data_IF_195676726941
#
_entry.id   IF_195676726941
#
_cell.length_a   1.000
_cell.length_b   1.000
_cell.length_c   1.000
_cell.angle_alpha   90.00
_cell.angle_beta   90.00
_cell.angle_gamma   90.00
#
_symmetry.space_group_name_H-M   'P 1'
#
loop_
_entity.id
_entity.type
_entity.pdbx_description
1 polymer ?
#
# COMPACT_ATOMS: atom_id res chain seq x y z
N UNK A 1 1.59 25.86 60.59
CA UNK A 1 0.76 25.83 59.14
C UNK A 1 1.67 26.43 57.98
N UNK A 2 2.87 27.08 57.72
CA UNK A 2 3.64 27.13 56.65
C UNK A 2 4.23 25.42 56.21
N UNK A 3 4.66 24.68 56.93
CA UNK A 3 5.31 23.39 56.78
C UNK A 3 4.55 22.31 56.23
N UNK A 4 3.27 22.67 56.70
CA UNK A 4 2.31 21.41 56.07
C UNK A 4 1.71 21.94 54.57
N UNK A 5 1.70 23.18 54.50
CA UNK A 5 1.44 23.62 52.93
C UNK A 5 2.47 23.63 51.95
N UNK A 6 3.71 23.44 52.03
CA UNK A 6 4.62 23.33 51.21
C UNK A 6 4.45 21.59 51.49
N UNK A 7 4.29 20.12 52.00
CA UNK A 7 4.55 19.46 51.95
C UNK A 7 2.71 18.39 51.11
N UNK A 8 1.87 19.45 50.88
CA UNK A 8 0.59 19.40 50.07
C UNK A 8 1.17 19.89 48.75
N UNK A 9 1.80 20.53 48.78
CA UNK A 9 2.27 21.57 47.37
C UNK A 9 3.41 20.54 46.75
N UNK A 10 3.79 19.91 47.31
CA UNK A 10 5.02 18.77 46.79
C UNK A 10 4.25 17.58 46.54
N UNK A 11 3.28 16.76 47.35
CA UNK A 11 2.83 15.81 47.12
C UNK A 11 1.72 16.13 45.71
N UNK A 12 1.02 17.65 45.72
CA UNK A 12 0.19 17.39 44.31
C UNK A 12 0.95 17.62 43.38
N UNK A 13 2.23 18.47 43.36
CA UNK A 13 3.35 18.36 42.38
C UNK A 13 3.14 17.11 41.76
N UNK A 14 3.82 15.71 42.68
CA UNK A 14 4.24 14.72 42.56
C UNK A 14 3.53 13.85 42.17
N UNK A 15 1.75 14.38 42.17
CA UNK A 15 0.89 13.32 41.71
C UNK A 15 0.74 14.02 39.81
N UNK A 16 0.63 15.30 39.79
CA UNK A 16 0.84 15.76 38.74
C UNK A 16 1.81 15.31 37.50
N UNK A 17 3.15 15.18 38.06
CA UNK A 17 3.93 14.28 37.27
C UNK A 17 3.96 12.66 37.29
N UNK A 18 3.47 12.59 38.05
CA UNK A 18 3.32 10.86 38.04
C UNK A 18 2.14 10.57 37.00
N UNK A 19 1.53 11.65 37.12
CA UNK A 19 0.12 11.72 36.18
C UNK A 19 0.32 12.18 34.49
N UNK A 20 1.02 13.04 34.15
CA UNK A 20 2.24 12.91 32.89
C UNK A 20 3.30 11.86 32.67
N UNK A 21 3.70 11.52 33.53
CA UNK A 21 4.21 10.09 33.03
C UNK A 21 3.18 8.35 32.91
N UNK A 22 2.04 8.63 32.55
CA UNK A 22 0.91 8.14 32.11
C UNK A 22 1.79 7.73 30.24
N UNK A 23 3.01 7.12 30.30
CA UNK A 23 3.38 7.04 28.65
C UNK A 23 1.85 7.14 28.01
N UNK A 24 2.13 8.37 27.55
CA UNK A 24 1.34 9.01 26.10
C UNK A 24 1.26 7.77 25.34
N UNK A 25 0.54 6.89 24.79
CA UNK A 25 -0.14 6.45 23.55
C UNK A 25 0.16 7.22 22.49
N UNK A 26 1.49 7.05 21.72
CA UNK A 26 2.05 7.92 20.90
C UNK A 26 1.17 7.28 19.85
N UNK A 27 0.38 8.60 19.45
CA UNK A 27 -0.86 8.91 18.57
C UNK A 27 -0.58 8.53 16.77
N UNK A 28 -1.02 7.25 16.58
CA UNK A 28 -0.81 7.26 14.81
C UNK A 28 -0.69 8.00 13.93
N UNK A 29 -1.25 9.11 14.46
CA UNK A 29 -1.36 10.56 13.59
C UNK A 29 -0.30 11.39 13.42
N UNK A 30 0.52 11.18 14.90
CA UNK A 30 1.92 11.78 14.65
C UNK A 30 2.66 11.17 13.32
N UNK A 31 3.08 10.08 13.27
CA UNK A 31 3.64 9.72 12.40
C UNK A 31 3.30 9.81 10.48
N UNK A 32 2.08 10.09 10.56
CA UNK A 32 1.84 10.24 9.28
C UNK A 32 0.97 11.79 8.48
N UNK A 33 1.07 11.92 7.75
CA UNK A 33 1.74 11.67 6.32
C UNK A 33 3.36 12.28 6.48
N UNK A 34 3.93 11.65 5.93
CA UNK A 34 5.63 11.66 5.61
C UNK A 34 6.04 13.22 4.90
N UNK A 35 4.91 13.24 4.01
CA UNK A 35 4.84 14.00 3.04
C UNK A 35 3.33 14.54 2.78
N UNK A 36 3.57 15.99 2.36
CA UNK A 36 1.70 16.65 2.25
C UNK A 36 1.84 17.55 0.74
N UNK A 37 1.22 17.32 -0.36
CA UNK A 37 1.10 17.84 -1.74
C UNK A 37 0.94 19.38 -1.15
N UNK A 38 1.45 20.39 -1.90
CA UNK A 38 1.35 22.10 -1.82
C UNK A 38 -0.13 22.47 -1.97
N UNK A 39 -0.84 23.17 -1.32
CA UNK A 39 -2.63 23.74 -1.86
C UNK A 39 -2.05 23.74 -3.43
N UNK A 40 -3.46 23.58 -3.36
CA UNK A 40 -3.80 23.76 -5.34
C UNK A 40 -3.06 22.87 -5.71
N UNK A 41 -2.21 21.84 -5.86
CA UNK A 41 -1.91 20.66 -6.36
C UNK A 41 -2.93 19.37 -5.99
N UNK A 42 -3.27 19.86 -5.00
CA UNK A 42 -4.19 18.15 -4.07
C UNK A 42 -5.62 17.82 -4.84
N UNK A 43 -5.94 16.69 -5.14
CA UNK A 43 -7.25 16.07 -5.52
C UNK A 43 -8.16 16.51 -4.10
N UNK A 44 -9.80 16.41 -4.67
CA UNK A 44 -10.62 16.82 -3.66
C UNK A 44 -10.32 15.47 -2.20
N UNK A 45 -9.99 14.52 -2.65
CA UNK A 45 -9.62 13.80 -1.70
C UNK A 45 -8.01 13.40 -1.23
N UNK A 46 -7.31 14.35 -0.83
CA UNK A 46 -6.16 14.43 -0.41
C UNK A 46 -6.86 16.12 0.61
N UNK A 47 -6.70 15.43 1.96
CA UNK A 47 -7.72 16.29 2.50
C UNK A 47 -6.75 16.85 4.18
N UNK A 48 -7.26 17.64 5.14
CA UNK A 48 -6.41 18.15 5.98
C UNK A 48 -7.33 17.78 7.12
N UNK A 49 -7.68 16.11 7.12
CA UNK A 49 -8.47 15.52 8.32
C UNK A 49 -7.57 14.63 9.13
N UNK A 50 -8.53 13.97 10.48
CA UNK A 50 -7.94 12.61 11.26
C UNK A 50 -7.49 11.62 10.25
N UNK A 51 -6.84 11.00 10.13
CA UNK A 51 -6.50 9.61 9.65
C UNK A 51 -7.22 8.83 10.33
N UNK A 52 -7.91 7.69 9.87
CA UNK A 52 -8.35 6.36 10.83
C UNK A 52 -7.66 6.01 11.29
N UNK A 53 -8.06 5.59 12.80
CA UNK A 53 -6.83 5.09 13.72
C UNK A 53 -7.65 3.61 14.39
N UNK A 54 -6.76 2.80 15.06
CA UNK A 54 -7.80 1.54 15.73
C UNK A 54 -8.68 1.71 16.53
N UNK A 55 -9.94 0.85 16.08
CA UNK A 55 -11.26 1.42 16.45
C UNK A 55 -12.12 2.25 16.16
N UNK A 56 -11.70 3.18 14.98
CA UNK A 56 -12.57 3.83 14.25
C UNK A 56 -12.97 3.32 12.90
N UNK A 57 -13.24 2.09 12.99
CA UNK A 57 -14.06 0.88 12.49
C UNK A 57 -14.16 -0.35 12.80
N UNK A 58 -14.77 -1.24 12.33
CA UNK A 58 -14.96 -2.60 12.68
C UNK A 58 -14.61 -3.56 11.56
N UNK A 59 -13.96 -4.78 12.09
CA UNK A 59 -13.79 -5.49 10.47
C UNK A 59 -14.79 -6.28 10.42
N UNK A 60 -15.93 -6.34 10.85
CA UNK A 60 -17.57 -6.49 10.77
C UNK A 60 -17.72 -5.64 9.41
N UNK A 61 -17.30 -4.54 9.29
CA UNK A 61 -18.08 -3.26 8.27
C UNK A 61 -17.58 -3.86 7.04
N UNK A 62 -16.18 -4.62 6.69
CA UNK A 62 -15.80 -5.30 5.62
C UNK A 62 -16.05 -6.86 5.16
N UNK A 63 -16.11 -6.32 3.90
CA UNK A 63 -16.79 -7.87 3.15
C UNK A 63 -15.14 -8.22 2.89
N UNK A 64 -14.78 -9.66 2.63
CA UNK A 64 -14.27 -10.66 2.48
C UNK A 64 -13.97 -10.67 1.43
N UNK A 65 -12.60 -10.72 0.10
CA UNK A 65 -12.18 -10.97 -0.55
C UNK A 65 -13.30 -11.58 -1.54
N UNK A 66 -13.64 -12.90 -1.50
CA UNK A 66 -14.40 -13.96 -2.11
C UNK A 66 -15.80 -13.21 -2.31
N UNK A 67 -16.63 -12.42 -1.39
CA UNK A 67 -17.91 -11.62 -1.55
C UNK A 67 -17.58 -10.62 -3.23
N UNK A 68 -16.16 -10.19 -3.40
CA UNK A 68 -16.13 -9.45 -4.61
C UNK A 68 -16.08 -10.05 -5.08
N UNK A 69 -15.34 -11.08 -5.86
CA UNK A 69 -15.07 -11.98 -6.67
C UNK A 69 -16.41 -12.75 -7.09
N UNK A 70 -17.46 -12.96 -6.84
CA UNK A 70 -18.70 -13.45 -6.84
C UNK A 70 -19.21 -12.41 -8.11
N UNK A 71 -18.96 -10.87 -8.47
CA UNK A 71 -19.18 -9.58 -9.16
C UNK A 71 -17.95 -9.50 -10.15
N UNK A 72 -16.77 -9.98 -9.45
CA UNK A 72 -15.17 -9.43 -9.85
C UNK A 72 -14.69 -10.45 -9.84
N UNK A 73 -14.98 -11.54 -11.32
CA UNK A 73 -14.14 -13.05 -10.41
C UNK A 73 -12.91 -12.94 -11.46
N UNK A 74 -12.92 -12.44 -12.35
CA UNK A 74 -11.36 -11.63 -13.11
C UNK A 74 -10.48 -11.18 -12.44
N UNK A 75 -10.75 -9.89 -11.76
CA UNK A 75 -10.37 -9.04 -11.03
C UNK A 75 -9.66 -9.81 -9.16
N UNK A 76 -10.59 -10.32 -8.98
CA UNK A 76 -10.29 -11.60 -7.97
C UNK A 76 -9.10 -12.60 -7.97
N UNK A 77 -9.20 -13.23 -9.11
CA UNK A 77 -7.75 -14.27 -9.53
C UNK A 77 -7.24 -13.24 -10.06
N UNK A 78 -6.72 -12.16 -10.81
CA UNK A 78 -5.54 -11.57 -10.24
C UNK A 78 -5.08 -11.50 -8.93
N UNK A 79 -5.98 -10.70 -8.28
CA UNK A 79 -5.45 -10.22 -6.52
C UNK A 79 -4.85 -11.12 -5.65
N UNK A 80 -6.32 -12.58 -5.74
CA UNK A 80 -5.82 -13.72 -4.63
C UNK A 80 -4.50 -14.34 -4.65
N UNK A 81 -3.65 -14.09 -5.86
CA UNK A 81 -2.40 -14.53 -5.85
C UNK A 81 -0.90 -13.66 -6.26
N UNK A 82 -1.23 -12.57 -5.95
CA UNK A 82 -0.73 -11.23 -5.67
C UNK A 82 -0.02 -10.65 -4.25
N UNK A 83 0.92 -9.73 -3.97
CA UNK A 83 1.39 -9.99 -2.85
C UNK A 83 0.89 -8.78 -1.84
N UNK A 84 -0.18 -8.32 -2.57
CA UNK A 84 -1.19 -7.34 -1.58
C UNK A 84 -2.26 -8.82 -1.00
N UNK A 85 -2.38 -9.94 -1.88
CA UNK A 85 -3.16 -10.81 -1.15
C UNK A 85 -2.99 -11.36 0.43
N UNK A 86 -1.43 -11.46 0.15
CA UNK A 86 -0.62 -12.49 0.43
C UNK A 86 0.34 -11.27 1.66
N UNK A 87 0.00 -9.80 2.04
CA UNK A 87 0.77 -9.15 2.58
C UNK A 87 0.93 -9.55 4.08
N UNK A 88 0.16 -9.90 4.63
CA UNK A 88 0.56 -9.90 6.04
C UNK A 88 1.00 -11.52 6.14
N UNK A 89 0.53 -12.43 5.44
CA UNK A 89 0.74 -14.23 5.47
C UNK A 89 2.16 -14.71 4.84
N UNK A 90 2.79 -13.69 4.44
CA UNK A 90 4.42 -13.80 3.51
C UNK A 90 5.54 -13.72 4.45
N UNK A 91 6.33 -14.92 4.58
CA UNK A 91 6.61 -15.51 5.63
C UNK A 91 8.03 -14.79 5.87
N UNK A 92 8.40 -14.08 4.83
CA UNK A 92 9.53 -13.14 5.11
C UNK A 92 9.44 -12.22 5.92
N UNK A 93 8.21 -11.57 5.65
CA UNK A 93 7.93 -10.48 6.12
C UNK A 93 7.43 -10.56 7.93
N UNK A 94 6.80 -12.26 7.84
CA UNK A 94 6.26 -12.89 9.45
C UNK A 94 7.75 -13.14 9.95
N UNK A 95 8.70 -13.08 9.25
CA UNK A 95 10.24 -13.54 10.31
C UNK A 95 10.90 -12.27 10.51
N UNK A 96 10.35 -11.08 9.63
CA UNK A 96 11.01 -9.59 10.44
C UNK A 96 10.13 -9.20 11.41
N UNK A 97 9.21 -9.01 11.13
CA UNK A 97 7.74 -8.47 12.02
C UNK A 97 7.95 -9.12 13.44
N UNK A 98 8.20 -10.54 13.08
CA UNK A 98 8.25 -11.33 14.46
C UNK A 98 9.69 -11.14 15.56
N UNK A 99 10.59 -11.23 14.46
CA UNK A 99 12.26 -10.47 14.61
C UNK A 99 12.25 -9.12 15.67
N UNK A 100 11.43 -8.17 14.72
CA UNK A 100 11.16 -7.20 15.46
C UNK A 100 10.53 -6.82 17.09
N UNK A 101 9.12 -7.50 16.91
CA UNK A 101 8.66 -8.03 18.35
C UNK A 101 9.03 -8.15 19.51
N UNK A 102 10.37 -9.29 19.01
CA UNK A 102 11.09 -9.86 20.10
C UNK A 102 11.84 -8.88 20.54
N UNK A 103 12.77 -7.77 19.78
CA UNK A 103 14.12 -6.97 20.10
C UNK A 103 13.61 -5.89 20.47
N UNK A 104 12.05 -5.10 20.66
CA UNK A 104 11.61 -4.16 20.46
C UNK A 104 11.23 -3.89 22.08
N UNK A 105 12.26 -3.10 22.86
CA UNK A 105 12.49 -2.42 24.35
C UNK A 105 11.86 -1.36 24.26
N UNK A 106 10.87 -1.00 24.94
CA UNK A 106 10.17 -0.06 25.02
C UNK A 106 8.62 0.22 24.26
N UNK A 107 7.84 0.85 24.73
CA UNK A 107 6.72 1.22 24.14
C UNK A 107 6.88 1.71 22.87
N UNK A 108 7.86 2.65 22.80
CA UNK A 108 7.67 3.37 21.42
C UNK A 108 8.71 2.48 20.20
N UNK A 109 9.29 1.01 20.21
CA UNK A 109 10.14 1.10 19.29
C UNK A 109 8.95 -0.51 19.08
N UNK A 110 8.32 -0.81 20.15
CA UNK A 110 6.75 -1.88 19.92
C UNK A 110 6.11 -1.04 19.22
N UNK A 111 5.90 -0.03 19.11
CA UNK A 111 4.52 0.40 18.34
C UNK A 111 5.16 0.95 17.20
N UNK A 112 6.60 1.07 16.56
CA UNK A 112 7.26 1.55 15.45
C UNK A 112 6.86 -0.15 14.93
N UNK A 113 7.41 -1.32 15.48
CA UNK A 113 6.81 -2.50 14.81
C UNK A 113 5.51 -2.39 14.44
N UNK A 114 4.59 -2.27 15.26
CA UNK A 114 3.12 -2.39 15.01
C UNK A 114 2.66 -1.17 13.92
N UNK A 115 3.27 -0.38 13.49
CA UNK A 115 3.25 0.65 12.36
C UNK A 115 3.19 -0.39 11.08
N UNK A 116 4.04 -1.37 11.43
CA UNK A 116 4.01 -2.26 10.02
C UNK A 116 2.42 -2.76 9.75
N UNK A 117 1.72 -2.92 10.42
CA UNK A 117 0.61 -3.80 10.40
C UNK A 117 -0.61 -2.98 9.71
N UNK A 118 -0.09 -1.58 9.94
CA UNK A 118 -1.03 -0.74 8.87
C UNK A 118 -1.08 -0.65 7.10
N UNK A 119 -0.03 -0.96 6.15
CA UNK A 119 0.16 -1.77 5.26
C UNK A 119 -0.07 -2.92 5.12
N UNK A 120 0.24 -4.65 5.98
CA UNK A 120 -0.11 -5.21 5.79
C UNK A 120 -0.73 -5.83 6.15
N UNK A 121 -1.32 -5.40 7.25
CA UNK A 121 -3.04 -6.05 7.47
C UNK A 121 -4.01 -4.86 8.21
N UNK A 122 -4.17 -3.83 7.32
CA UNK A 122 -4.71 -2.71 7.38
C UNK A 122 -6.20 -2.96 7.98
N UNK A 123 -7.32 -3.50 7.73
CA UNK A 123 -8.17 -3.89 8.29
C UNK A 123 -8.49 -4.42 9.92
N UNK A 124 -6.81 -4.85 9.88
CA UNK A 124 -6.99 -5.47 11.38
C UNK A 124 -6.37 -4.83 12.24
N UNK A 125 -5.69 -3.49 11.28
CA UNK A 125 -5.08 -2.39 12.19
C UNK A 125 -6.01 -1.41 12.29
N UNK A 126 -6.55 -1.10 11.39
CA UNK A 126 -7.83 -0.04 11.87
C UNK A 126 -9.08 -0.33 12.75
N UNK A 127 -9.13 -1.71 12.84
CA UNK A 127 -10.50 -2.21 13.27
C UNK A 127 -9.62 -2.28 15.48
N UNK A 128 -8.53 -2.21 15.69
CA UNK A 128 -8.04 -2.49 17.05
C UNK A 128 -7.85 -3.72 16.95
N UNK A 129 -7.85 -5.09 16.55
CA UNK A 129 -7.76 -6.03 16.56
C UNK A 129 -6.67 -6.73 17.54
N UNK A 130 -6.59 -7.26 18.25
CA UNK A 130 -5.62 -7.27 19.38
C UNK A 130 -5.03 -9.16 19.09
N UNK A 131 -5.77 -9.69 18.47
CA UNK A 131 -5.12 -10.81 17.13
C UNK A 131 -5.53 -10.75 16.20
N UNK A 132 -4.02 -11.55 15.40
CA UNK A 132 -4.13 -11.27 14.13
C UNK A 132 -3.56 -12.30 13.40
N UNK A 133 -4.81 -13.09 13.35
CA UNK A 133 -4.47 -14.53 12.79
C UNK A 133 -3.71 -14.35 11.56
N UNK A 134 -2.54 -15.76 10.98
CA UNK A 134 -2.19 -15.59 9.51
C UNK A 134 -2.95 -16.03 8.19
N UNK A 135 -4.23 -16.76 8.45
CA UNK A 135 -5.32 -17.37 7.86
C UNK A 135 -6.44 -16.62 7.69
N UNK A 136 -6.16 -15.20 8.38
CA UNK A 136 -7.06 -14.42 8.25
C UNK A 136 -7.74 -13.89 6.68
N UNK A 137 -8.78 -14.01 6.25
CA UNK A 137 -9.31 -13.22 5.10
C UNK A 137 -9.18 -12.05 4.62
N UNK A 138 -9.59 -11.62 5.69
CA UNK A 138 -9.20 -9.88 5.71
C UNK A 138 -7.53 -9.67 6.05
N UNK A 139 -7.03 -10.33 5.83
CA UNK A 139 -5.20 -10.42 6.24
C UNK A 139 -4.34 -9.59 5.78
N UNK A 140 -4.74 -9.45 3.85
CA UNK A 140 -4.27 -8.60 3.57
C UNK A 140 -4.68 -7.08 3.13
N UNK A 141 -3.44 -6.20 1.98
CA UNK A 141 -4.23 -5.36 1.45
C UNK A 141 -5.46 -5.96 0.49
N UNK A 142 -6.80 -6.04 1.02
CA UNK A 142 -7.74 -6.53 0.37
C UNK A 142 -8.54 -5.57 -0.76
N UNK A 143 -9.38 -5.91 -1.08
CA UNK A 143 -10.11 -5.38 -2.53
C UNK A 143 -10.91 -4.14 -1.41
N UNK A 144 -11.90 -4.68 -0.80
CA UNK A 144 -12.93 -3.72 0.12
C UNK A 144 -11.92 -2.95 1.21
N UNK A 145 -10.62 -3.40 1.47
CA UNK A 145 -9.35 -2.19 2.04
C UNK A 145 -9.98 -1.14 1.29
N UNK A 146 -8.68 -1.38 -0.01
CA UNK A 146 -8.15 -0.25 -1.06
C UNK A 146 -9.62 0.72 -1.73
N UNK A 147 -10.44 -0.06 -1.63
CA UNK A 147 -11.69 0.59 -2.22
C UNK A 147 -12.85 1.34 -1.43
N UNK A 148 -12.29 1.11 0.33
CA UNK A 148 -13.02 1.56 0.47
C UNK A 148 -12.26 3.19 1.63
N UNK A 149 -11.07 3.37 1.11
CA UNK A 149 -10.20 4.42 1.51
C UNK A 149 -11.20 5.84 0.65
N UNK A 150 -11.91 7.06 1.29
CA UNK A 150 -12.36 7.39 0.76
C UNK A 150 -11.53 8.48 0.24
N UNK A 151 -10.54 9.17 1.60
CA UNK A 151 -9.35 10.16 1.42
C UNK A 151 -8.14 9.36 1.60
N UNK A 152 -6.86 10.40 1.88
CA UNK A 152 -6.01 10.18 2.57
C UNK A 152 -5.60 11.69 2.89
N UNK A 153 -4.83 12.06 4.24
CA UNK A 153 -4.05 13.14 5.02
C UNK A 153 -3.11 13.65 3.83
N UNK A 154 -1.76 12.75 3.17
CA UNK A 154 -0.83 13.16 2.47
C UNK A 154 -0.06 11.42 2.35
N UNK A 155 1.37 11.49 1.63
CA UNK A 155 2.11 10.29 1.33
C UNK A 155 2.93 9.53 2.72
N UNK A 156 2.72 8.06 2.51
CA UNK A 156 3.45 7.57 3.54
C UNK A 156 3.70 7.55 4.94
N UNK A 157 3.51 6.48 5.38
CA UNK A 157 3.28 6.03 6.92
C UNK A 157 1.82 5.33 6.64
N UNK A 158 0.83 5.29 5.42
CA UNK A 158 -0.58 5.07 5.50
C UNK A 158 -1.25 5.61 6.57
N UNK A 159 -1.02 7.13 5.73
CA UNK A 159 -2.45 8.37 6.46
C UNK A 159 -4.02 7.90 5.34
N UNK A 160 -4.41 7.02 5.35
CA UNK A 160 -5.67 6.74 4.72
C UNK A 160 -6.88 7.22 5.90
N UNK A 161 -7.83 7.34 5.08
CA UNK A 161 -9.05 7.58 5.40
C UNK A 161 -9.72 6.40 5.12
N UNK A 162 -10.43 5.79 5.94
CA UNK A 162 -11.79 4.45 5.36
C UNK A 162 -12.67 5.13 5.82
N UNK A 163 -13.78 4.57 4.81
CA UNK A 163 -15.42 4.68 5.08
C UNK A 163 -15.80 3.54 4.46
N UNK A 164 -16.31 2.19 5.26
CA UNK A 164 -16.44 1.32 4.66
C UNK A 164 -17.94 1.13 4.93
N UNK A 165 -18.71 -0.21 3.98
CA UNK A 165 -19.90 -0.19 4.58
C UNK A 165 -20.54 -1.06 5.79
N UNK A 166 -21.63 -1.99 5.55
CA UNK A 166 -21.64 -2.81 6.89
C UNK A 166 -21.74 -4.43 6.18
N UNK A 167 -20.60 -5.03 6.06
CA UNK A 167 -20.73 -6.02 5.55
C UNK A 167 -21.84 -7.33 6.17
N UNK A 168 -21.98 -7.04 8.22
CA UNK A 168 -22.73 -8.02 8.78
C UNK A 168 -24.46 -7.50 8.92
N UNK A 169 -24.86 -6.72 7.96
CA UNK A 169 -25.76 -6.60 7.46
C UNK A 169 -25.98 -6.11 5.50
N UNK A 170 -25.39 -6.63 5.05
CA UNK A 170 -24.87 -6.82 3.54
C UNK A 170 -25.32 -5.04 2.87
N UNK A 171 -24.41 -4.47 3.58
CA UNK A 171 -24.51 -2.97 3.13
C UNK A 171 -22.89 -2.54 2.79
N UNK A 172 -22.67 -2.81 1.42
CA UNK A 172 -21.88 -2.20 0.26
C UNK A 172 -20.86 -1.26 1.06
N UNK A 173 -21.95 -0.09 1.32
CA UNK A 173 -21.13 1.10 1.21
C UNK A 173 -20.52 1.90 0.18
N UNK A 174 -20.02 2.85 0.17
CA UNK A 174 -19.57 3.29 -1.22
C UNK A 174 -18.45 2.64 -1.26
N UNK A 175 -17.77 2.51 -2.60
CA UNK A 175 -16.51 2.11 -3.15
C UNK A 175 -16.07 3.04 -3.91
N UNK A 176 -14.45 4.02 -3.63
CA UNK A 176 -14.16 4.53 -4.90
C UNK A 176 -12.74 4.19 -5.53
N UNK A 177 -12.97 4.60 -7.05
CA UNK A 177 -12.22 3.82 -7.93
C UNK A 177 -11.88 4.77 -9.32
N UNK A 178 -11.71 4.36 -10.11
CA UNK A 178 -11.55 5.35 -11.63
C UNK A 178 -12.53 5.72 -12.53
N UNK A 179 -13.65 4.67 -11.99
CA UNK A 179 -14.79 5.61 -12.81
C UNK A 179 -16.12 5.96 -12.61
N UNK A 180 -16.60 6.55 -12.91
CA UNK A 180 -17.34 7.64 -13.02
C UNK A 180 -18.94 7.01 -13.43
N UNK A 181 -18.67 6.11 -13.99
CA UNK A 181 -20.04 5.75 -14.47
C UNK A 181 -20.52 4.30 -14.85
N UNK A 182 -19.97 3.68 -13.40
CA UNK A 182 -20.42 2.41 -13.00
C UNK A 182 -21.97 1.98 -11.97
N UNK A 183 -22.65 0.97 -12.46
CA UNK A 183 -24.01 1.08 -12.05
C UNK A 183 -23.87 0.51 -10.50
N UNK A 184 -24.43 1.36 -9.85
CA UNK A 184 -24.83 1.21 -8.26
C UNK A 184 -25.69 -0.30 -8.29
N UNK A 185 -25.23 -1.09 -7.57
CA UNK A 185 -25.35 -2.66 -7.03
C UNK A 185 -25.63 -3.04 -5.33
N UNK A 186 -25.11 -3.70 -5.02
CA UNK A 186 -24.52 -4.29 -3.52
C UNK A 186 -23.90 -2.80 -3.27
N UNK A 187 -23.53 -2.35 -3.85
CA UNK A 187 -22.43 -1.08 -3.36
C UNK A 187 -22.46 -0.13 -4.22
N UNK A 188 -22.62 1.39 -3.95
CA UNK A 188 -22.27 2.74 -4.36
C UNK A 188 -20.83 2.51 -5.51
N UNK A 189 -20.97 3.16 -6.29
CA UNK A 189 -19.74 3.53 -6.76
C UNK A 189 -19.64 5.22 -6.75
N UNK A 190 -17.95 5.94 -6.13
CA UNK A 190 -17.74 6.95 -6.54
C UNK A 190 -16.53 6.74 -7.05
N UNK A 191 -16.14 8.34 -8.50
CA UNK A 191 -15.01 8.28 -8.78
C UNK A 191 -14.44 9.15 -7.48
N UNK A 192 -12.94 8.67 -7.73
CA UNK A 192 -12.07 9.28 -7.12
C UNK A 192 -10.48 9.54 -7.86
N UNK A 193 -10.12 10.71 -7.97
CA UNK A 193 -8.94 11.35 -8.72
C UNK A 193 -8.11 10.45 -8.05
N UNK A 194 -7.77 10.14 -6.44
CA UNK A 194 -6.49 9.78 -5.62
C UNK A 194 -6.84 8.18 -6.38
N UNK A 195 -7.47 7.89 -6.66
CA UNK A 195 -7.15 5.99 -7.11
C UNK A 195 -6.79 6.01 -8.79
N UNK A 196 -6.50 7.50 -8.98
CA UNK A 196 -6.01 7.35 -10.53
C UNK A 196 -4.56 8.06 -10.79
N UNK A 197 -4.34 8.45 -8.85
CA UNK A 197 -2.69 8.95 -8.83
C UNK A 197 -1.45 7.78 -7.97
N UNK A 198 -0.69 8.09 -8.23
CA UNK A 198 0.78 7.53 -7.83
C UNK A 198 0.65 8.04 -6.09
N UNK A 199 -0.08 9.35 -5.64
CA UNK A 199 -0.06 9.32 -4.24
C UNK A 199 -0.90 8.36 -3.34
N UNK A 200 -1.81 7.59 -4.02
CA UNK A 200 -3.12 6.53 -3.33
C UNK A 200 -1.83 5.28 -2.34
N UNK A 201 -0.95 4.92 -3.75
CA UNK A 201 -0.04 4.24 -3.33
C UNK A 201 1.28 4.33 -2.86
N UNK A 202 1.60 5.44 -2.92
CA UNK A 202 2.58 6.63 -1.84
C UNK A 202 2.20 6.36 -0.74
N UNK A 203 0.72 5.98 0.04
CA UNK A 203 0.24 6.16 1.03
C UNK A 203 0.99 5.20 1.93
N UNK A 204 1.39 3.99 0.87
CA UNK A 204 1.90 2.74 1.79
C UNK A 204 3.34 2.32 1.11
N UNK A 205 3.66 3.13 0.15
CA UNK A 205 4.74 2.89 -0.76
C UNK A 205 5.86 3.93 -0.56
N UNK A 206 5.29 4.45 0.88
CA UNK A 206 6.61 5.67 1.00
C UNK A 206 7.26 5.74 2.48
N UNK A 207 8.07 4.71 2.93
CA UNK A 207 8.13 4.12 4.74
C UNK A 207 9.35 5.00 5.22
N UNK A 208 9.02 5.70 6.39
CA UNK A 208 9.82 6.04 7.26
C UNK A 208 9.66 5.25 8.61
N UNK A 209 11.00 5.04 9.60
CA UNK A 209 10.55 4.56 10.90
C UNK A 209 10.02 5.97 11.44
N UNK A 210 8.86 5.43 12.18
CA UNK A 210 7.71 6.14 12.71
C UNK A 210 8.20 7.43 14.12
N UNK A 211 9.29 6.70 14.54
CA UNK A 211 10.08 7.39 15.92
C UNK A 211 10.99 8.16 15.27
N UNK A 212 11.59 8.15 14.39
CA UNK A 212 12.92 9.46 14.35
C UNK A 212 12.96 9.79 12.37
N UNK A 213 12.03 9.43 11.31
CA UNK A 213 11.86 9.67 10.13
C UNK A 213 13.00 9.09 9.08
N UNK A 214 13.87 8.25 10.08
CA UNK A 214 14.48 7.55 9.21
C UNK A 214 13.82 7.06 7.66
N UNK A 215 14.27 7.56 6.64
CA UNK A 215 13.92 6.47 5.40
C UNK A 215 13.98 4.87 5.11
N UNK A 216 12.74 4.33 5.30
CA UNK A 216 13.42 2.74 4.83
C UNK A 216 12.59 2.30 3.39
N UNK A 217 11.98 3.06 3.34
CA UNK A 217 11.22 2.55 1.74
C UNK A 217 11.08 4.24 1.09
N UNK A 218 11.01 3.94 0.27
CA UNK A 218 11.08 5.76 -0.76
C UNK A 218 10.62 5.97 -2.26
N UNK A 219 10.35 4.69 -2.49
CA UNK A 219 9.59 4.41 -3.76
C UNK A 219 8.41 5.52 -4.48
N UNK A 220 7.89 6.17 -3.74
CA UNK A 220 6.97 7.33 -3.88
C UNK A 220 7.82 8.47 -4.61
N UNK A 221 8.84 8.90 -3.29
CA UNK A 221 9.97 9.95 -3.21
C UNK A 221 10.70 9.75 -4.56
N UNK A 222 11.24 8.99 -4.82
CA UNK A 222 11.97 8.52 -6.09
C UNK A 222 11.12 8.46 -7.55
N UNK A 223 9.79 8.06 -7.41
CA UNK A 223 9.25 8.11 -8.39
C UNK A 223 8.76 10.08 -8.46
N UNK A 224 8.20 10.57 -7.33
CA UNK A 224 8.25 12.34 -7.02
C UNK A 224 9.13 12.90 -7.64
N UNK A 225 10.38 12.64 -7.97
CA UNK A 225 11.71 13.24 -7.98
C UNK A 225 12.18 12.96 -9.21
N UNK A 226 11.78 11.71 -9.72
CA UNK A 226 12.42 11.09 -11.26
C UNK A 226 11.37 11.35 -12.52
N UNK A 227 12.21 10.74 -13.61
CA UNK A 227 11.46 11.46 -15.09
C UNK A 227 10.01 11.11 -14.81
N UNK A 228 9.37 10.22 -14.56
CA UNK A 228 7.91 9.66 -14.39
C UNK A 228 7.16 10.70 -13.87
N UNK A 229 7.11 11.91 -13.28
CA UNK A 229 6.81 12.66 -12.33
C UNK A 229 7.25 13.97 -12.74
N UNK A 230 6.53 13.87 -14.42
CA UNK A 230 6.32 15.10 -15.22
C UNK A 230 6.55 16.66 -14.48
N UNK A 231 5.43 16.61 -13.63
CA UNK A 231 4.63 17.16 -12.91
C UNK A 231 3.74 18.15 -13.59
N UNK A 232 3.09 17.54 -14.91
CA UNK A 232 1.90 17.88 -15.82
C UNK A 232 0.91 16.12 -15.18
N UNK A 233 -0.03 16.66 -14.96
CA UNK A 233 -1.03 14.96 -14.94
C UNK A 233 -1.21 14.45 -16.47
N UNK A 234 -1.25 15.45 -17.26
CA UNK A 234 -1.60 14.38 -18.52
C UNK A 234 -0.09 13.41 -19.11
N UNK A 235 1.01 14.24 -18.47
CA UNK A 235 2.57 13.62 -19.48
C UNK A 235 2.81 12.77 -18.26
N UNK A 236 2.58 13.04 -16.82
CA UNK A 236 3.04 11.48 -15.82
C UNK A 236 2.27 10.18 -15.76
N UNK A 237 3.41 9.53 -15.88
CA UNK A 237 3.08 8.55 -15.61
C UNK A 237 2.99 7.49 -14.03
N UNK A 238 2.04 7.11 -13.42
CA UNK A 238 1.51 7.08 -12.75
C UNK A 238 1.63 5.73 -12.25
N UNK A 239 2.00 5.37 -10.61
CA UNK A 239 1.93 3.67 -10.43
C UNK A 239 1.42 2.65 -11.32
N UNK A 240 -0.05 3.16 -11.38
CA UNK A 240 -1.35 2.21 -11.75
C UNK A 240 -0.65 1.63 -13.27
N UNK A 241 -0.39 2.91 -14.35
CA UNK A 241 0.11 3.68 -15.46
C UNK A 241 0.71 2.09 -15.79
N UNK A 242 2.12 1.43 -15.04
CA UNK A 242 2.59 0.20 -15.12
C UNK A 242 2.46 -0.80 -14.15
N UNK A 243 1.96 -1.20 -13.14
CA UNK A 243 1.60 -1.81 -12.27
C UNK A 243 0.06 -2.68 -12.72
N UNK A 244 -0.68 -1.72 -12.85
CA UNK A 244 -2.32 -2.14 -13.13
C UNK A 244 -2.19 -2.44 -14.73
N UNK A 245 -1.41 -2.07 -15.49
CA UNK A 245 -1.41 -2.46 -16.82
C UNK A 245 -1.19 -4.01 -16.89
N UNK A 246 0.12 -4.69 -16.31
CA UNK A 246 0.90 -5.71 -16.17
C UNK A 246 -0.16 -7.00 -16.13
N UNK A 247 0.19 -7.73 -16.99
CA UNK A 247 -0.61 -9.17 -17.37
C UNK A 247 0.44 -10.16 -18.07
N UNK A 248 -0.04 -11.35 -18.14
CA UNK A 248 0.44 -12.38 -18.57
C UNK A 248 0.72 -11.79 -20.24
N UNK A 249 2.33 -11.73 -20.85
CA UNK A 249 3.12 -11.27 -21.82
C UNK A 249 3.09 -9.83 -22.30
N UNK A 250 2.47 -9.08 -20.83
CA UNK A 250 2.77 -7.71 -21.62
C UNK A 250 3.65 -7.15 -19.94
N UNK A 251 4.55 -6.96 -19.32
CA UNK A 251 5.50 -6.79 -18.85
C UNK A 251 4.98 -4.98 -18.15
N UNK A 252 4.29 -4.19 -18.91
CA UNK A 252 4.16 -3.08 -18.73
C UNK A 252 5.24 -1.95 -17.71
N UNK A 253 6.52 -1.82 -18.27
CA UNK A 253 7.06 -1.19 -17.43
C UNK A 253 7.96 -0.20 -18.16
N UNK A 254 8.92 0.81 -17.67
CA UNK A 254 9.66 1.68 -18.45
C UNK A 254 10.41 1.90 -19.64
N UNK A 255 10.66 0.39 -19.77
CA UNK A 255 11.25 -0.05 -21.32
C UNK A 255 10.01 -0.87 -22.68
N UNK A 256 8.65 -0.67 -21.39
CA UNK A 256 8.11 -1.72 -22.53
C UNK A 256 6.95 -1.03 -22.67
N UNK A 257 6.20 -1.42 -24.02
CA UNK A 257 4.52 -1.04 -24.23
C UNK A 257 3.91 -1.42 -23.11
N UNK A 258 3.01 0.10 -22.46
CA UNK A 258 2.14 -0.10 -21.89
C UNK A 258 0.49 -0.16 -22.06
N UNK A 259 0.14 -1.11 -23.36
CA UNK A 259 -0.95 -1.14 -24.46
C UNK A 259 -2.51 -1.01 -23.32
N UNK A 260 -3.05 -0.38 -24.09
CA UNK A 260 -4.69 -0.81 -23.02
C UNK A 260 -5.03 -1.97 -23.18
N UNK A 261 -6.21 -2.41 -22.29
CA UNK A 261 -6.55 -3.78 -21.54
C UNK A 261 -7.89 -3.56 -22.05
N UNK A 262 -8.89 -3.59 -23.35
CA UNK A 262 -10.05 -3.28 -23.61
C UNK A 262 -10.89 -4.72 -22.82
N UNK A 263 -12.35 -4.50 -21.55
CA UNK A 263 -12.76 -5.44 -21.08
C UNK A 263 -13.60 -4.82 -20.00
N UNK A 264 -13.80 -5.46 -19.06
CA UNK A 264 -14.93 -5.39 -18.17
C UNK A 264 -14.45 -5.41 -16.90
N UNK A 265 -14.39 -4.53 -15.59
CA UNK A 265 -14.72 -5.03 -14.62
C UNK A 265 -15.64 -6.00 -13.83
N UNK A 266 -16.56 -6.17 -14.13
CA UNK A 266 -17.52 -7.51 -13.86
C UNK A 266 -18.03 -7.76 -15.24
N UNK A 267 -18.49 -9.08 -15.45
CA UNK A 267 -18.98 -10.03 -16.08
C UNK A 267 -20.33 -9.15 -16.79
N UNK A 268 -20.47 -8.74 -18.23
CA UNK A 268 -21.81 -8.14 -18.96
C UNK A 268 -22.67 -8.48 -18.42
N UNK A 269 -22.90 -9.57 -18.27
CA UNK A 269 -24.25 -10.36 -17.69
C UNK A 269 -24.59 -9.80 -16.36
N UNK A 270 -23.37 -9.42 -15.50
CA UNK A 270 -24.04 -8.53 -13.82
C UNK A 270 -24.11 -7.55 -14.56
N UNK A 271 -24.22 -6.70 -15.70
CA UNK A 271 -24.40 -5.39 -15.52
C UNK A 271 -22.89 -4.59 -15.90
N UNK A 272 -22.02 -5.18 -16.32
CA UNK A 272 -20.51 -4.77 -16.40
C UNK A 272 -20.70 -3.56 -18.07
N UNK A 273 -19.98 -2.46 -17.70
CA UNK A 273 -19.60 -2.26 -18.83
C UNK A 273 -18.71 -2.34 -19.60
N UNK A 274 -18.36 -2.28 -21.09
CA UNK A 274 -17.08 -2.74 -21.70
C UNK A 274 -16.14 -1.16 -21.63
N UNK A 275 -15.31 -1.32 -21.50
CA UNK A 275 -14.27 -0.08 -21.48
C UNK A 275 -12.68 -0.51 -22.59
N UNK A 276 -12.78 0.66 -22.66
CA UNK A 276 -11.22 0.53 -23.59
C UNK A 276 -10.44 0.46 -22.78
N UNK A 277 -10.39 0.29 -21.36
CA UNK A 277 -8.89 -0.18 -20.51
C UNK A 277 -9.37 -0.46 -19.22
N UNK A 278 -9.43 -1.80 -18.70
CA UNK A 278 -9.57 -2.20 -17.38
C UNK A 278 -8.02 -2.30 -16.87
N UNK A 279 -7.93 -2.01 -15.59
CA UNK A 279 -6.69 -2.26 -14.68
C UNK A 279 -6.45 -3.27 -14.26
N UNK A 280 -5.82 -4.05 -14.15
CA UNK A 280 -5.21 -5.40 -13.52
C UNK A 280 -4.73 -5.30 -12.63
N UNK A 281 -4.89 -6.42 -11.53
CA UNK A 281 -4.63 -6.08 -9.74
C UNK A 281 -3.96 -7.79 -9.59
N UNK A 282 -2.91 -7.59 -10.40
CA UNK A 282 -1.84 -8.84 -10.14
C UNK A 282 -0.66 -8.89 -9.03
N UNK A 283 -0.75 -7.38 -9.35
CA UNK A 283 0.46 -6.41 -8.08
C UNK A 283 1.92 -7.19 -7.81
N UNK A 284 2.11 -6.99 -9.02
CA UNK A 284 3.82 -8.20 -9.56
C UNK A 284 5.00 -7.23 -8.90
N UNK A 285 5.71 -7.49 -7.93
CA UNK A 285 7.07 -6.58 -7.84
C UNK A 285 7.69 -7.40 -8.47
N UNK A 286 9.18 -7.34 -7.87
CA UNK A 286 10.48 -8.50 -7.54
C UNK A 286 10.08 -10.09 -7.26
N UNK A 287 9.08 -10.14 -6.14
CA UNK A 287 9.18 -11.47 -5.54
C UNK A 287 8.89 -12.92 -7.16
N UNK A 288 9.71 -13.30 -7.01
CA UNK A 288 9.44 -14.89 -7.57
C UNK A 288 9.62 -16.23 -7.39
N UNK A 289 9.35 -15.83 -5.55
CA UNK A 289 8.72 -17.22 -5.10
C UNK A 289 7.73 -17.01 -5.15
N UNK A 290 6.79 -18.16 -4.82
CA UNK A 290 5.29 -18.31 -4.98
C UNK A 290 4.50 -18.32 -3.53
N UNK A 291 4.02 -17.03 -2.88
CA UNK A 291 3.85 -16.60 -1.98
C UNK A 291 2.19 -16.78 -1.99
N UNK A 292 1.54 -17.12 -3.18
CA UNK A 292 0.33 -16.85 -3.94
C UNK A 292 -0.72 -18.38 -3.26
N UNK A 293 -1.99 -18.29 -2.92
CA UNK A 293 -3.12 -18.66 -3.32
C UNK A 293 -3.78 -18.70 -4.31
N UNK A 294 -4.03 -19.69 -5.05
CA UNK A 294 -3.78 -21.18 -4.72
C UNK A 294 -2.12 -21.09 -4.69
N UNK A 295 -1.75 -22.30 -3.89
CA UNK A 295 -0.01 -22.94 -3.89
C UNK A 295 -0.27 -23.47 -5.18
N UNK A 296 1.14 -22.87 -5.67
CA UNK A 296 2.22 -23.15 -6.68
C UNK A 296 0.76 -22.74 -8.03
N UNK A 297 0.68 -21.45 -7.91
CA UNK A 297 0.46 -20.41 -8.99
C UNK A 297 1.43 -20.13 -8.98
N UNK A 298 1.78 -20.08 -10.79
CA UNK A 298 3.23 -19.91 -11.11
C UNK A 298 2.85 -18.76 -12.37
N UNK A 299 2.22 -18.10 -12.52
CA UNK A 299 1.20 -16.83 -12.75
C UNK A 299 2.00 -15.72 -13.02
N UNK A 300 2.52 -15.22 -11.45
CA UNK A 300 2.58 -13.96 -10.18
C UNK A 300 4.27 -14.28 -10.46
N UNK A 301 4.80 -15.32 -10.44
CA UNK A 301 6.42 -15.84 -10.06
C UNK A 301 6.88 -15.55 -11.76
N UNK A 302 5.91 -16.03 -12.82
CA UNK A 302 6.53 -15.43 -14.44
C UNK A 302 6.63 -14.06 -14.85
N UNK A 303 5.38 -13.47 -14.34
CA UNK A 303 5.17 -12.12 -14.47
C UNK A 303 6.17 -11.02 -13.79
N UNK A 304 6.74 -11.96 -12.52
CA UNK A 304 7.49 -11.19 -11.87
C UNK A 304 9.34 -11.18 -12.60
N UNK A 305 9.57 -12.39 -13.21
CA UNK A 305 11.12 -12.54 -14.08
C UNK A 305 10.74 -12.02 -15.12
N UNK A 306 9.61 -11.97 -16.27
CA UNK A 306 8.93 -10.94 -17.23
C UNK A 306 9.43 -9.62 -16.63
N UNK A 307 9.28 -8.87 -15.65
CA UNK A 307 9.25 -7.51 -15.16
C UNK A 307 10.56 -7.18 -14.97
N UNK A 308 10.98 -8.11 -13.95
CA UNK A 308 13.01 -7.74 -13.78
C UNK A 308 13.22 -7.94 -14.86
N UNK A 309 12.83 -8.96 -15.81
CA UNK A 309 14.00 -8.88 -17.20
C UNK A 309 13.87 -7.72 -17.88
N UNK A 310 12.69 -6.92 -17.58
CA UNK A 310 12.30 -5.23 -18.11
C UNK A 310 12.36 -4.12 -17.88
N UNK A 311 12.79 -4.31 -16.40
CA UNK A 311 13.43 -3.14 -15.82
C UNK A 311 14.57 -2.23 -15.68
N UNK A 312 15.58 -2.56 -16.64
CA UNK A 312 17.00 -2.08 -16.97
C UNK A 312 17.02 -2.78 -18.19
N UNK A 313 17.79 -1.88 -19.06
CA UNK A 313 18.98 -2.32 -20.18
C UNK A 313 20.33 -2.51 -19.82
N UNK A 314 20.99 -3.78 -20.25
CA UNK A 314 22.13 -4.05 -20.27
C UNK A 314 23.32 -3.72 -21.64
N UNK A 315 24.06 -3.32 -21.77
CA UNK A 315 25.08 -3.17 -22.51
C UNK A 315 26.49 -3.46 -22.08
N UNK A 316 27.04 -4.25 -22.69
CA UNK A 316 28.34 -5.31 -22.55
C UNK A 316 29.33 -4.28 -23.65
N UNK A 317 30.33 -3.49 -23.66
CA UNK A 317 31.32 -2.93 -24.61
C UNK A 317 32.57 -3.88 -24.46
N UNK A 318 33.19 -4.63 -25.43
CA UNK A 318 34.60 -5.06 -25.08
C UNK A 318 35.55 -4.16 -25.72
N UNK A 319 36.40 -4.08 -25.06
CA UNK A 319 37.56 -3.31 -25.86
C UNK A 319 38.27 -3.68 -26.77
N UNK A 320 38.92 -2.79 -27.55
CA UNK A 320 39.42 -3.25 -28.95
C UNK A 320 40.65 -4.09 -28.65
N UNK A 321 41.54 -3.97 -27.44
CA UNK A 321 42.98 -4.87 -27.42
C UNK A 321 42.82 -5.76 -26.49
N UNK A 322 42.25 -6.87 -26.94
CA UNK A 322 42.35 -8.61 -26.25
C UNK A 322 43.67 -8.73 -26.40
N UNK A 323 44.39 -9.03 -25.06
CA UNK A 323 45.97 -10.05 -25.52
C UNK A 323 45.23 -11.34 -25.12
N UNK A 324 45.87 -12.16 -25.99
CA UNK A 324 45.66 -13.63 -25.53
C UNK A 324 46.30 -14.09 -24.19
N UNK A 325 46.92 -13.57 -23.58
CA UNK A 325 47.24 -13.76 -21.86
C UNK A 325 47.33 -12.45 -21.15
N UNK A 326 46.52 -12.16 -20.43
CA UNK A 326 46.20 -10.82 -19.40
C UNK A 326 45.17 -10.81 -19.18
N UNK A 327 45.03 -9.85 -18.77
CA UNK A 327 43.51 -9.02 -18.17
C UNK A 327 42.57 -8.20 -18.89
N UNK A 328 41.19 -9.17 -19.22
CA UNK A 328 40.37 -8.93 -20.20
C UNK A 328 39.51 -7.07 -19.08
N UNK A 329 39.91 -6.39 -20.30
CA UNK A 329 39.07 -4.83 -19.80
C UNK A 329 37.73 -4.74 -20.27
N UNK A 330 36.81 -4.54 -19.53
CA UNK A 330 35.11 -4.43 -20.61
C UNK A 330 34.21 -3.54 -19.63
N UNK A 331 33.52 -2.69 -20.38
CA UNK A 331 32.41 -1.73 -19.99
C UNK A 331 31.28 -2.32 -19.82
N UNK A 332 30.25 -2.36 -18.80
CA UNK A 332 28.70 -2.06 -18.61
C UNK A 332 27.93 -1.48 -18.33
N UNK A 333 27.27 -0.90 -19.19
CA UNK A 333 26.12 0.25 -19.16
C UNK A 333 25.16 -0.36 -18.52
N UNK A 334 24.36 0.04 -17.60
CA UNK A 334 23.12 -0.38 -17.02
C UNK A 334 22.57 0.78 -16.48
N UNK A 335 21.29 0.91 -17.75
CA UNK A 335 20.33 1.93 -17.47
C UNK A 335 19.15 1.50 -16.74
N UNK A 336 18.93 2.09 -15.81
CA UNK A 336 17.19 1.73 -14.91
C UNK A 336 16.30 2.66 -16.06
N UNK A 337 15.26 1.94 -16.88
CA UNK A 337 14.48 2.26 -17.32
C UNK A 337 13.03 3.19 -17.02
#
# INVERSE_FOLDING_TARGET
>A
MYFYLKIILCFVFYLFFISTNVSLASDPREWSPVWKLPPGKRPENIVDEFITVPGDVEKSQFFSPISCGSCHPEIFKMWSGSTHANAWRNPLFQALYNLGKKTAKGEWQKRNVESCVRCHHPIGHSSGEKDLPLDDEKGGVICDFCHSVRATTGVGNAPYILNPGNAAVMEGGTKYGPFDDSPDTIHKNKFSELHTRSEFCGGCHDVSHAGNDLPIEQTYTEWRQGPYNTGDPKTSVHCQDCHMRQRPGFPSTGSTERPDNPGFATPEILGGIKRPHIWTHYFVGGSVVPISLPPNSKVQPQMAVERLQNAATLAIHAVSDVQRIGMLKFQVDIMNT
#
